data_IF_410720553529
#
_entry.id   IF_410720553529
#
_cell.length_a   1.000
_cell.length_b   1.000
_cell.length_c   1.000
_cell.angle_alpha   90.00
_cell.angle_beta   90.00
_cell.angle_gamma   90.00
#
_symmetry.space_group_name_H-M   'P 1'
#
loop_
_entity.id
_entity.type
_entity.pdbx_description
1 polymer ?
#
# COMPACT_ATOMS: atom_id res chain seq x y z
N UNK A 1 -18.76 34.63 2.33
CA UNK A 1 -19.34 33.97 3.65
C UNK A 1 -17.70 32.46 3.32
N UNK A 2 -17.68 32.41 4.38
CA UNK A 2 -16.59 31.12 4.51
C UNK A 2 -17.05 29.84 5.32
N UNK A 3 -17.49 28.79 4.33
CA UNK A 3 -17.67 27.69 4.89
C UNK A 3 -16.27 25.98 4.88
N UNK A 4 -16.74 25.70 6.07
CA UNK A 4 -15.89 24.56 6.12
C UNK A 4 -16.37 23.48 6.10
N UNK A 5 -15.58 22.28 5.03
CA UNK A 5 -16.00 21.18 4.95
C UNK A 5 -14.95 20.20 5.16
N UNK A 6 -15.53 19.88 6.22
CA UNK A 6 -14.53 18.23 6.87
C UNK A 6 -14.88 17.17 6.77
N UNK A 7 -14.42 16.30 6.63
CA UNK A 7 -14.89 14.85 6.73
C UNK A 7 -13.74 14.05 7.07
N UNK A 8 -13.90 12.78 7.97
CA UNK A 8 -12.59 11.50 8.60
C UNK A 8 -12.93 10.54 7.71
N UNK A 9 -12.13 10.19 7.49
CA UNK A 9 -11.80 8.96 6.58
C UNK A 9 -10.76 8.17 6.94
N UNK A 10 -11.02 6.78 7.23
CA UNK A 10 -10.56 5.83 7.13
C UNK A 10 -9.34 4.73 6.24
N UNK A 11 -8.20 5.52 5.84
CA UNK A 11 -7.19 4.80 5.03
C UNK A 11 -6.50 3.73 5.76
N UNK A 12 -6.38 2.13 4.09
CA UNK A 12 -5.39 1.12 5.03
C UNK A 12 -4.81 1.02 3.75
N UNK A 13 -3.41 1.10 3.86
CA UNK A 13 -2.70 0.36 2.56
C UNK A 13 -2.53 -1.12 2.62
N UNK A 14 -2.52 -1.71 1.59
CA UNK A 14 -2.28 -2.63 1.09
C UNK A 14 -1.46 -3.61 2.27
N UNK A 15 -1.52 -4.64 2.35
CA UNK A 15 -0.21 -5.70 3.00
C UNK A 15 0.64 -6.17 1.44
N UNK A 16 1.87 -6.10 2.30
CA UNK A 16 2.68 -7.18 1.06
C UNK A 16 2.38 -8.71 1.25
N UNK A 17 2.01 -9.06 -0.25
CA UNK A 17 2.25 -10.87 -0.39
C UNK A 17 3.58 -11.48 0.35
N UNK A 18 3.47 -12.67 1.08
CA UNK A 18 4.37 -13.37 1.46
C UNK A 18 5.22 -13.80 0.49
N UNK A 19 6.67 -14.68 0.76
CA UNK A 19 7.76 -14.69 0.17
C UNK A 19 7.03 -16.71 0.13
N UNK A 20 7.31 -17.30 -1.06
CA UNK A 20 7.27 -18.76 -1.10
C UNK A 20 7.72 -19.39 -0.96
N UNK A 21 7.79 -20.73 -0.01
CA UNK A 21 8.62 -21.76 0.35
C UNK A 21 8.94 -22.57 -0.87
N UNK A 22 8.57 -22.08 -2.05
CA UNK A 22 8.99 -23.23 -2.76
C UNK A 22 9.98 -24.70 -3.49
N UNK A 23 10.02 -25.74 -3.15
CA UNK A 23 10.94 -26.27 -4.19
C UNK A 23 10.92 -26.37 -5.41
N UNK A 24 12.09 -26.64 -6.47
CA UNK A 24 11.92 -26.85 -8.25
C UNK A 24 11.83 -28.45 -7.96
N UNK A 25 10.52 -28.79 -8.57
CA UNK A 25 10.08 -30.25 -9.15
C UNK A 25 9.83 -30.35 -9.99
N UNK A 26 10.36 -31.01 -10.82
CA UNK A 26 10.84 -31.73 -12.40
C UNK A 26 10.90 -33.19 -12.56
N UNK A 27 10.34 -33.44 -13.62
CA UNK A 27 9.76 -35.04 -13.61
C UNK A 27 10.84 -35.79 -13.54
N UNK A 28 12.14 -35.37 -14.07
CA UNK A 28 13.70 -35.59 -14.19
C UNK A 28 14.89 -34.70 -12.72
N UNK A 29 14.25 -34.42 -12.12
CA UNK A 29 14.93 -33.73 -10.78
C UNK A 29 14.52 -33.87 -9.76
N UNK A 30 15.19 -34.66 -9.17
CA UNK A 30 14.00 -35.51 -7.66
C UNK A 30 14.55 -34.80 -6.69
N UNK A 31 15.74 -33.47 -6.27
CA UNK A 31 16.05 -32.74 -5.51
C UNK A 31 16.61 -31.74 -6.15
N UNK A 32 15.44 -30.92 -6.71
CA UNK A 32 15.48 -29.06 -7.27
C UNK A 32 15.76 -28.66 -6.31
N UNK A 33 16.69 -27.34 -6.10
CA UNK A 33 16.54 -25.87 -5.16
C UNK A 33 15.19 -25.51 -5.11
N UNK A 34 15.88 -24.72 -3.59
CA UNK A 34 14.48 -23.16 -4.11
C UNK A 34 14.71 -22.43 -4.94
N UNK A 35 13.30 -22.44 -4.90
CA UNK A 35 13.02 -21.49 -6.37
C UNK A 35 11.29 -20.99 -5.96
N UNK A 36 11.44 -20.65 -4.82
CA UNK A 36 10.23 -19.70 -4.14
C UNK A 36 10.57 -17.86 -4.24
N UNK A 37 9.66 -17.80 -4.73
CA UNK A 37 9.69 -16.07 -5.67
C UNK A 37 9.44 -14.62 -3.92
N UNK A 38 9.39 -13.98 -4.27
CA UNK A 38 9.31 -12.69 -3.47
C UNK A 38 7.80 -12.44 -3.18
N UNK A 39 7.39 -12.19 -2.58
CA UNK A 39 6.04 -11.91 -2.10
C UNK A 39 5.49 -10.29 -2.99
N UNK A 40 5.07 -9.96 -3.63
CA UNK A 40 4.86 -8.25 -4.12
C UNK A 40 4.32 -6.82 -2.97
N UNK A 41 4.71 -6.14 -3.23
CA UNK A 41 4.56 -5.00 -2.50
C UNK A 41 2.77 -4.40 -2.46
N UNK A 42 2.51 -4.09 -1.38
CA UNK A 42 1.23 -3.89 -0.91
C UNK A 42 1.12 -2.30 -1.47
N UNK A 43 -0.19 -2.28 -2.28
CA UNK A 43 -0.27 -0.41 -2.76
C UNK A 43 -0.59 0.59 -1.61
N UNK A 44 -0.14 1.34 -2.50
CA UNK A 44 0.30 2.64 -0.92
C UNK A 44 -1.87 3.73 -1.24
N UNK A 45 -1.80 4.19 -0.16
CA UNK A 45 -3.03 5.32 -0.27
C UNK A 45 -2.33 6.38 -0.73
N UNK A 46 -2.92 7.45 -2.07
CA UNK A 46 -2.19 8.47 -2.55
C UNK A 46 -3.56 9.27 -2.89
N UNK A 47 -3.24 10.70 -1.66
CA UNK A 47 -4.24 11.49 -1.70
C UNK A 47 -2.91 12.54 -2.73
N UNK A 48 -4.20 12.89 -3.93
CA UNK A 48 -3.68 14.04 -5.07
C UNK A 48 -4.36 15.11 -5.17
N UNK A 49 -4.01 16.45 -5.25
CA UNK A 49 -4.56 17.41 -5.90
C UNK A 49 -5.38 17.44 -7.44
N UNK A 50 -6.46 17.26 -7.02
CA UNK A 50 -7.45 18.14 -8.80
C UNK A 50 -7.57 19.24 -8.64
N UNK A 51 -7.79 19.77 -10.07
CA UNK A 51 -8.55 21.30 -10.12
C UNK A 51 -9.71 21.02 -10.80
N UNK A 52 -10.19 20.07 -10.79
CA UNK A 52 -11.86 20.30 -11.16
C UNK A 52 -12.85 20.07 -10.03
N UNK A 53 -12.00 19.85 -8.75
CA UNK A 53 -12.30 19.71 -7.61
C UNK A 53 -12.77 21.10 -6.67
N UNK A 54 -14.09 20.37 -6.13
CA UNK A 54 -14.12 22.28 -5.15
C UNK A 54 -14.65 21.60 -4.35
N UNK A 55 -15.38 20.24 -3.74
CA UNK A 55 -15.80 19.71 -2.17
C UNK A 55 -15.30 18.42 -1.79
N UNK A 56 -15.59 18.28 -0.67
CA UNK A 56 -15.17 16.66 -0.34
C UNK A 56 -16.22 16.15 0.06
N UNK A 57 -17.57 15.92 -0.30
CA UNK A 57 -18.68 15.59 -0.31
C UNK A 57 -18.45 14.09 -0.63
N UNK A 58 -17.90 13.41 -1.40
CA UNK A 58 -18.02 12.07 -1.87
C UNK A 58 -16.98 11.45 -0.96
N UNK A 59 -16.48 12.26 0.04
CA UNK A 59 -15.78 11.13 1.08
C UNK A 59 -16.73 11.12 2.53
N UNK A 60 -17.64 11.88 2.56
CA UNK A 60 -18.71 11.46 3.44
C UNK A 60 -19.91 10.48 3.08
N UNK A 61 -19.92 10.37 1.65
CA UNK A 61 -20.90 9.21 1.44
C UNK A 61 -19.85 7.63 1.50
N UNK A 62 -18.34 8.10 1.00
CA UNK A 62 -17.58 6.66 1.56
C UNK A 62 -16.51 6.94 2.26
N UNK A 63 -16.41 6.36 3.38
CA UNK A 63 -15.77 6.64 4.55
C UNK A 63 -14.31 6.22 4.01
N UNK A 64 -14.59 4.60 3.87
CA UNK A 64 -13.36 3.89 3.95
C UNK A 64 -12.69 3.86 2.60
N UNK A 65 -11.33 3.33 3.13
CA UNK A 65 -10.65 3.30 1.86
C UNK A 65 -9.57 2.23 2.01
N UNK A 66 -9.42 1.58 0.95
CA UNK A 66 -8.48 0.16 1.11
C UNK A 66 -7.77 0.12 0.07
N UNK A 67 -6.20 -0.03 -0.49
CA UNK A 67 -5.27 -0.24 -1.52
C UNK A 67 -5.24 -1.94 -1.37
N UNK A 68 -5.22 -2.02 -2.64
CA UNK A 68 -4.92 -3.78 -2.60
C UNK A 68 -3.77 -4.10 -2.51
N UNK A 69 -3.90 -5.25 -1.66
CA UNK A 69 -2.42 -6.32 -0.98
C UNK A 69 -1.65 -6.69 -2.16
N UNK A 70 -0.37 -7.00 -2.21
CA UNK A 70 0.71 -7.86 -3.16
C UNK A 70 0.48 -9.16 -2.84
N UNK A 71 0.34 -9.78 -4.13
CA UNK A 71 0.30 -11.10 -4.22
C UNK A 71 1.77 -11.95 -3.62
N UNK A 72 1.24 -13.11 -3.16
CA UNK A 72 2.24 -14.17 -2.47
C UNK A 72 3.20 -14.50 -3.72
N UNK A 73 4.42 -14.53 -3.66
CA UNK A 73 5.49 -14.93 -4.54
C UNK A 73 4.80 -16.64 -4.28
N UNK A 74 5.14 -16.90 -5.86
CA UNK A 74 5.09 -18.51 -6.37
C UNK A 74 6.37 -19.28 -6.61
N UNK A 75 6.29 -20.79 -7.22
CA UNK A 75 7.50 -21.51 -7.38
C UNK A 75 7.94 -20.76 -9.15
N UNK A 76 8.97 -21.11 -9.12
CA UNK A 76 9.85 -20.96 -10.49
C UNK A 76 10.28 -19.52 -10.92
N UNK A 77 10.74 -18.92 -9.18
CA UNK A 77 11.05 -17.65 -8.85
C UNK A 77 10.45 -16.56 -8.99
N UNK A 78 8.78 -17.04 -9.22
CA UNK A 78 7.83 -16.19 -9.86
C UNK A 78 7.65 -15.23 -8.89
N UNK A 79 7.85 -13.55 -8.85
CA UNK A 79 7.72 -12.78 -7.66
C UNK A 79 6.13 -12.39 -7.71
N UNK A 80 5.39 -12.48 -6.67
CA UNK A 80 4.05 -11.78 -6.50
C UNK A 80 4.10 -10.56 -7.39
N UNK A 81 2.63 -10.32 -8.02
CA UNK A 81 2.29 -9.26 -8.53
C UNK A 81 2.20 -7.91 -7.20
N UNK A 82 2.56 -6.50 -7.62
CA UNK A 82 2.34 -5.51 -6.80
C UNK A 82 1.07 -5.22 -6.67
N UNK A 83 0.40 -5.11 -5.03
CA UNK A 83 -0.63 -4.04 -5.29
C UNK A 83 -0.50 -3.04 -5.53
N UNK A 84 -2.00 -2.59 -6.44
CA UNK A 84 -2.25 -1.02 -7.22
C UNK A 84 -2.60 -0.06 -6.33
N UNK A 85 -1.58 1.27 -6.83
CA UNK A 85 -2.01 2.09 -5.20
C UNK A 85 -3.45 2.60 -5.59
N UNK A 86 -3.87 3.16 -4.55
CA UNK A 86 -5.47 4.00 -4.46
C UNK A 86 -5.07 5.49 -4.47
N UNK A 87 -5.40 6.07 -5.56
CA UNK A 87 -5.26 7.34 -5.60
C UNK A 87 -6.42 7.76 -5.66
N UNK A 88 -6.69 8.73 -3.88
CA UNK A 88 -7.87 9.53 -3.82
C UNK A 88 -7.73 11.22 -3.96
N UNK A 89 -8.52 11.45 -5.62
CA UNK A 89 -8.65 12.58 -5.57
C UNK A 89 -9.73 14.19 -4.77
N UNK A 90 -8.42 14.95 -4.27
CA UNK A 90 -8.91 15.89 -3.04
C UNK A 90 -9.03 17.45 -3.67
N UNK A 91 -9.71 18.19 -3.42
CA UNK A 91 -9.47 19.46 -4.53
C UNK A 91 -7.71 20.34 -3.93
N UNK A 92 -8.00 21.54 -4.73
CA UNK A 92 -6.70 22.36 -4.20
C UNK A 92 -7.23 23.11 -2.77
N UNK A 93 -5.92 23.25 -1.75
CA UNK A 93 -6.45 23.55 -0.74
C UNK A 93 -6.74 23.19 0.27
N UNK A 94 -7.51 21.72 0.03
CA UNK A 94 -6.97 20.57 1.55
C UNK A 94 -6.31 20.91 2.59
N UNK A 95 -6.64 20.39 3.46
CA UNK A 95 -5.82 20.32 4.66
C UNK A 95 -5.96 18.75 4.88
N UNK A 96 -4.69 17.83 5.67
CA UNK A 96 -4.74 16.80 5.76
C UNK A 96 -4.27 17.06 7.43
N UNK A 97 -5.35 16.91 8.31
CA UNK A 97 -4.71 16.46 9.78
C UNK A 97 -4.92 15.22 10.64
N UNK A 98 -4.22 14.68 11.03
CA UNK A 98 -4.21 13.72 11.86
C UNK A 98 -5.68 13.64 12.54
N UNK A 99 -5.63 12.12 13.11
CA UNK A 99 -7.47 11.43 13.93
C UNK A 99 -7.67 13.06 14.66
N UNK A 100 -6.62 13.36 15.58
CA UNK A 100 -7.00 14.53 16.42
C UNK A 100 -8.00 15.77 15.69
N UNK A 101 -7.59 15.87 14.93
CA UNK A 101 -8.37 16.95 13.85
C UNK A 101 -7.83 18.34 14.46
N UNK A 102 -6.81 18.36 14.70
CA UNK A 102 -5.64 19.54 15.12
C UNK A 102 -4.89 19.31 14.77
N UNK A 103 -3.14 18.37 14.49
CA UNK A 103 -2.19 18.59 13.92
C UNK A 103 -2.54 17.84 12.09
N UNK A 104 -2.00 19.55 11.64
CA UNK A 104 -1.76 19.10 10.27
C UNK A 104 -0.45 18.39 9.75
N UNK A 105 -0.74 17.38 9.11
CA UNK A 105 0.14 16.60 8.36
C UNK A 105 0.51 17.03 7.06
N UNK A 106 -0.23 17.69 6.14
CA UNK A 106 -0.40 18.12 4.59
C UNK A 106 -1.05 19.01 4.38
N UNK A 107 -0.79 20.10 3.23
CA UNK A 107 -1.43 21.52 2.93
C UNK A 107 -1.23 20.71 1.12
N UNK A 108 -2.13 20.70 0.43
CA UNK A 108 -2.08 21.10 -1.45
C UNK A 108 -1.98 21.99 -1.01
N UNK A 109 -1.02 22.73 -2.13
CA UNK A 109 -1.09 24.10 -2.30
C UNK A 109 -0.76 24.19 -4.47
N UNK A 110 -0.43 23.15 -4.42
CA UNK A 110 -0.45 22.77 -5.79
C UNK A 110 -1.26 22.08 -6.79
N UNK A 111 -1.45 22.40 -7.76
CA UNK A 111 -2.47 20.97 -8.65
C UNK A 111 -1.73 19.81 -9.17
N UNK A 112 -1.96 18.81 -9.07
CA UNK A 112 -1.19 17.63 -9.25
C UNK A 112 -0.07 17.31 -8.29
N UNK A 113 -0.22 17.61 -6.76
CA UNK A 113 0.91 17.46 -6.08
C UNK A 113 0.03 16.22 -5.33
N UNK A 114 0.82 15.39 -4.85
CA UNK A 114 1.04 13.98 -4.36
C UNK A 114 1.27 13.68 -2.98
N UNK A 115 0.33 13.36 -1.62
CA UNK A 115 0.64 12.74 -0.16
C UNK A 115 0.94 11.06 -0.14
N UNK A 116 1.54 10.45 -0.01
CA UNK A 116 1.35 9.10 0.56
C UNK A 116 1.09 9.30 1.82
N UNK A 117 -0.55 9.30 1.96
CA UNK A 117 -1.12 8.86 3.48
C UNK A 117 -1.05 7.64 3.88
N UNK A 118 -0.91 6.29 3.33
CA UNK A 118 -0.89 5.20 3.62
C UNK A 118 -0.07 4.60 3.16
N UNK A 119 1.61 3.88 3.46
CA UNK A 119 2.75 3.61 2.72
C UNK A 119 1.91 1.39 2.88
N UNK A 120 2.11 1.20 1.58
CA UNK A 120 1.64 0.14 1.61
C UNK A 120 3.20 -0.88 1.80
N UNK A 121 2.31 -2.67 2.74
CA UNK A 121 3.39 -3.09 2.98
C UNK A 121 4.79 -3.81 2.10
N UNK A 122 5.84 -3.93 2.63
CA UNK A 122 7.00 -5.00 1.91
C UNK A 122 6.43 -5.73 1.54
N UNK A 123 6.50 -6.70 -0.02
CA UNK A 123 6.74 -7.88 0.24
C UNK A 123 7.62 -9.04 0.97
N UNK A 124 7.10 -10.11 1.01
CA UNK A 124 8.20 -10.85 1.94
C UNK A 124 8.95 -11.83 0.92
N UNK A 125 10.52 -12.33 1.51
CA UNK A 125 11.29 -12.43 0.93
C UNK A 125 10.78 -14.19 0.29
N UNK A 126 10.94 -14.63 -0.60
CA UNK A 126 10.96 -15.85 -1.20
C UNK A 126 12.65 -17.16 -0.22
N UNK A 127 12.00 -18.44 -0.52
CA UNK A 127 12.71 -19.30 0.09
C UNK A 127 14.09 -18.98 -0.03
N UNK A 128 14.48 -18.76 -2.02
CA UNK A 128 15.87 -18.32 -2.87
C UNK A 128 16.66 -17.75 -2.38
N UNK A 129 16.78 -16.62 -1.58
CA UNK A 129 17.19 -15.68 -1.21
C UNK A 129 17.51 -16.16 0.30
N UNK A 130 17.51 -17.00 0.64
CA UNK A 130 18.06 -17.59 1.98
C UNK A 130 18.69 -19.15 1.67
N UNK A 131 19.17 -19.04 0.21
CA UNK A 131 20.18 -20.05 0.14
C UNK A 131 21.45 -19.88 0.03
N UNK A 132 22.57 -20.53 0.53
CA UNK A 132 24.23 -20.36 0.80
C UNK A 132 24.68 -21.54 0.66
N UNK A 133 25.79 -22.04 0.72
CA UNK A 133 26.34 -22.46 1.00
C UNK A 133 26.71 -23.66 1.92
N UNK A 134 26.56 -23.43 2.80
CA UNK A 134 26.11 -24.25 4.44
C UNK A 134 24.63 -24.85 3.81
N UNK A 135 23.04 -23.71 3.66
CA UNK A 135 22.10 -24.49 3.34
C UNK A 135 21.54 -24.22 2.13
N UNK A 136 21.24 -25.45 1.25
CA UNK A 136 21.45 -25.28 -0.18
C UNK A 136 19.71 -25.87 -0.48
N UNK A 137 19.17 -26.23 0.97
CA UNK A 137 17.71 -26.24 0.77
C UNK A 137 16.77 -25.27 2.02
N UNK A 138 16.73 -24.55 1.87
CA UNK A 138 16.59 -23.56 2.84
C UNK A 138 14.88 -23.46 2.70
N UNK A 139 13.87 -23.98 3.81
CA UNK A 139 12.83 -23.79 4.12
C UNK A 139 12.39 -22.68 4.88
N UNK A 140 13.11 -21.38 5.09
CA UNK A 140 12.86 -19.96 5.49
C UNK A 140 12.28 -19.10 4.05
N UNK A 141 11.01 -18.66 4.74
CA UNK A 141 10.94 -17.18 4.03
C UNK A 141 10.29 -16.55 4.82
N UNK A 142 10.01 -14.89 4.43
CA UNK A 142 9.42 -13.95 5.37
C UNK A 142 8.09 -13.65 4.77
N UNK A 143 7.03 -13.45 5.75
CA UNK A 143 6.40 -13.05 5.60
C UNK A 143 5.79 -11.34 4.77
N UNK A 144 5.04 -10.94 4.01
CA UNK A 144 4.59 -9.86 3.57
C UNK A 144 4.49 -8.90 5.08
N UNK A 145 4.81 -7.45 5.26
CA UNK A 145 4.58 -6.68 6.28
C UNK A 145 3.25 -5.71 6.02
N UNK A 146 2.47 -5.63 6.96
CA UNK A 146 0.91 -4.87 7.23
C UNK A 146 1.57 -3.46 6.56
N UNK A 147 0.22 -3.17 5.15
CA UNK A 147 0.22 -1.83 4.97
C UNK A 147 0.29 -0.73 6.75
N UNK A 148 -0.01 0.44 6.21
CA UNK A 148 0.19 1.44 7.35
C UNK A 148 -1.74 1.51 7.41
N UNK A 149 -2.16 2.22 8.18
CA UNK A 149 -3.53 2.38 8.88
C UNK A 149 -4.12 3.44 9.22
N UNK A 150 -4.64 4.17 8.68
CA UNK A 150 -4.85 5.38 10.04
C UNK A 150 -5.62 6.03 9.48
N UNK A 151 -6.44 7.04 10.31
CA UNK A 151 -8.03 7.89 10.52
C UNK A 151 -7.31 9.29 10.14
N UNK A 152 -7.65 9.80 9.41
CA UNK A 152 -7.52 11.26 9.00
C UNK A 152 -8.60 12.04 8.57
N UNK A 153 -8.31 13.55 9.01
CA UNK A 153 -9.30 14.57 8.85
C UNK A 153 -9.00 15.11 7.58
N UNK A 154 -9.97 14.95 6.63
CA UNK A 154 -10.03 15.98 5.50
C UNK A 154 -10.56 17.60 5.92
N UNK A 155 -9.87 18.69 5.04
CA UNK A 155 -10.34 19.87 6.27
C UNK A 155 -10.60 21.18 4.22
N UNK A 156 -11.48 21.33 3.93
CA UNK A 156 -11.33 22.41 2.90
C UNK A 156 -12.45 23.70 3.05
N UNK A 157 -11.58 24.90 3.35
CA UNK A 157 -12.30 25.92 3.49
C UNK A 157 -12.88 26.80 2.31
N UNK A 158 -13.93 27.40 1.94
CA UNK A 158 -14.76 27.65 0.95
C UNK A 158 -15.32 29.16 1.42
N UNK A 159 -14.33 29.57 0.26
CA UNK A 159 -14.38 31.38 0.32
C UNK A 159 -15.50 31.97 -0.44
#
# INVERSE_FOLDING_TARGET
MKFLDQVKIYIKAGNGGDGSPSFRREKFIEYGGPDGGDGGKGGSVILKAERNLNTLIDFRYQQHHKAKRGNNGAGQNRTGKSGDDLILKVPLGTQVFEEDNKTLIFDFIKIGEEFVAAAGGKGGLGNTRFKSSTNRAPRKFTKGTRGEEFIIWLSLIHI
#
